data_IF_111293188675
#
_entry.id   IF_111293188675
#
_cell.length_a   1.000
_cell.length_b   1.000
_cell.length_c   1.000
_cell.angle_alpha   90.00
_cell.angle_beta   90.00
_cell.angle_gamma   90.00
#
_symmetry.space_group_name_H-M   'P 1'
#
loop_
_entity.id
_entity.type
_entity.pdbx_description
1 polymer ?
#
# COMPACT_ATOMS: atom_id res chain seq x y z
N UNK A 1 1.42 -22.92 35.63
CA UNK A 1 1.35 -22.13 34.58
C UNK A 1 2.03 -21.08 33.84
N UNK A 2 3.06 -21.82 33.11
CA UNK A 2 4.02 -20.87 32.64
C UNK A 2 3.77 -19.61 31.86
N UNK A 3 4.07 -18.85 32.64
CA UNK A 3 4.49 -17.77 31.39
C UNK A 3 5.24 -17.96 30.21
N UNK A 4 4.83 -17.70 29.12
CA UNK A 4 5.36 -17.82 27.69
C UNK A 4 6.21 -17.05 27.63
N UNK A 5 7.69 -16.71 27.94
CA UNK A 5 9.26 -15.41 27.50
C UNK A 5 8.85 -15.72 26.23
N UNK A 6 8.84 -14.39 25.49
CA UNK A 6 9.00 -14.63 24.27
C UNK A 6 10.23 -13.95 24.30
N UNK A 7 11.15 -14.05 23.79
CA UNK A 7 12.28 -14.37 23.73
C UNK A 7 12.73 -13.68 22.40
N UNK A 8 12.44 -11.83 21.90
CA UNK A 8 13.13 -11.44 21.03
C UNK A 8 14.55 -11.75 20.50
N UNK A 9 15.05 -12.39 20.28
CA UNK A 9 16.55 -12.31 19.70
C UNK A 9 16.68 -11.31 18.85
N UNK A 10 17.98 -10.79 19.18
CA UNK A 10 18.38 -8.77 18.84
C UNK A 10 18.03 -8.88 17.27
N UNK A 11 17.59 -7.86 17.10
CA UNK A 11 18.01 -7.37 15.94
C UNK A 11 18.36 -5.54 16.97
N UNK A 12 19.37 -5.01 16.65
CA UNK A 12 20.31 -3.86 17.24
C UNK A 12 19.52 -2.88 16.68
N UNK A 13 19.47 -1.78 18.09
CA UNK A 13 19.20 -0.82 18.00
C UNK A 13 19.82 0.14 17.20
N UNK A 14 19.71 0.34 15.85
CA UNK A 14 19.93 1.00 14.81
C UNK A 14 18.83 2.15 14.79
N UNK A 15 20.37 3.01 15.74
CA UNK A 15 19.20 4.16 15.77
C UNK A 15 18.83 4.79 14.52
N UNK A 16 17.37 4.99 14.66
CA UNK A 16 16.88 5.87 13.12
C UNK A 16 17.38 6.96 13.07
N UNK A 17 18.75 7.43 12.82
CA UNK A 17 19.22 8.59 12.21
C UNK A 17 18.23 9.32 11.36
N UNK A 18 17.38 9.94 12.09
CA UNK A 18 16.12 10.96 11.11
C UNK A 18 17.19 12.24 10.31
N UNK A 19 18.26 12.12 9.76
CA UNK A 19 18.88 13.13 9.17
C UNK A 19 18.40 12.77 7.52
N UNK A 20 17.58 12.96 7.36
CA UNK A 20 17.30 13.25 5.44
C UNK A 20 16.68 15.03 6.19
N UNK A 21 17.60 15.71 5.15
CA UNK A 21 18.02 16.94 5.11
C UNK A 21 16.43 17.65 4.43
N UNK A 22 15.51 17.17 5.16
CA UNK A 22 14.40 18.03 4.39
C UNK A 22 14.47 20.12 4.32
N UNK A 23 15.35 20.29 3.69
CA UNK A 23 15.54 21.57 3.33
C UNK A 23 14.11 22.48 2.58
N UNK A 24 14.11 22.89 3.20
CA UNK A 24 13.03 24.18 3.49
C UNK A 24 12.19 24.39 2.07
N UNK A 25 11.76 23.84 1.56
CA UNK A 25 10.30 24.04 0.85
C UNK A 25 9.41 24.27 1.63
N UNK A 26 9.03 25.29 2.62
CA UNK A 26 7.54 25.72 3.08
C UNK A 26 7.07 25.94 1.97
N UNK A 27 6.35 25.32 1.19
CA UNK A 27 4.77 25.33 -0.07
C UNK A 27 4.09 26.67 1.05
N UNK A 28 4.40 27.88 0.24
CA UNK A 28 3.24 29.00 0.41
C UNK A 28 2.42 29.30 -0.13
N UNK A 29 1.27 28.08 0.26
CA UNK A 29 -0.13 28.18 -0.17
C UNK A 29 -0.94 29.16 -0.06
N UNK A 30 -0.64 30.18 0.44
CA UNK A 30 -0.72 31.40 0.61
C UNK A 30 -0.93 32.35 -0.45
N UNK A 31 -0.25 32.13 -1.57
CA UNK A 31 0.17 32.55 -2.93
C UNK A 31 -0.99 32.35 -3.88
N UNK A 32 -1.88 30.95 -3.80
CA UNK A 32 -2.75 30.10 -4.61
C UNK A 32 -4.15 30.66 -4.33
N UNK A 33 -4.18 31.34 -3.56
CA UNK A 33 -6.19 32.04 -2.91
C UNK A 33 -6.09 32.83 -3.84
N UNK A 34 -6.53 32.40 -5.23
CA UNK A 34 -7.14 33.52 -6.31
C UNK A 34 -8.42 33.75 -6.43
N UNK A 35 -9.07 34.75 -5.65
CA UNK A 35 -10.34 35.29 -5.13
C UNK A 35 -11.47 34.28 -6.17
N UNK A 36 -11.59 33.40 -7.24
CA UNK A 36 -11.89 32.96 -7.86
C UNK A 36 -12.30 31.19 -6.97
N UNK A 37 -13.26 31.05 -5.86
CA UNK A 37 -13.16 29.36 -6.03
C UNK A 37 -14.08 29.18 -6.71
N UNK A 38 -13.27 28.27 -7.97
CA UNK A 38 -13.45 27.25 -9.13
C UNK A 38 -14.01 26.15 -8.92
N UNK A 39 -15.44 26.37 -8.31
CA UNK A 39 -16.37 24.95 -8.10
C UNK A 39 -16.11 24.04 -9.29
N UNK A 40 -15.69 23.11 -8.84
CA UNK A 40 -15.14 21.86 -9.77
C UNK A 40 -15.96 20.80 -9.70
N UNK A 41 -17.15 20.52 -10.27
CA UNK A 41 -18.02 19.57 -10.65
C UNK A 41 -17.30 18.65 -9.78
N UNK A 42 -17.23 18.07 -8.26
CA UNK A 42 -16.34 16.51 -8.01
C UNK A 42 -17.36 15.26 -8.00
N UNK A 43 -17.25 14.70 -9.29
CA UNK A 43 -18.22 13.40 -9.55
C UNK A 43 -17.17 12.29 -8.85
N UNK A 44 -17.35 12.28 -7.64
CA UNK A 44 -16.90 10.75 -6.93
C UNK A 44 -17.59 9.51 -7.33
N UNK A 45 -17.57 8.43 -7.91
CA UNK A 45 -18.58 7.32 -8.22
C UNK A 45 -18.07 6.63 -7.23
N UNK A 46 -18.05 6.97 -5.63
CA UNK A 46 -18.10 5.50 -4.84
C UNK A 46 -18.30 4.09 -5.13
N UNK A 47 -19.06 4.10 -6.06
CA UNK A 47 -19.41 2.47 -6.52
C UNK A 47 -18.19 1.76 -6.98
N UNK A 48 -17.85 2.51 -8.30
CA UNK A 48 -16.53 1.95 -8.96
C UNK A 48 -15.32 2.20 -7.94
N UNK A 49 -15.10 2.96 -7.48
CA UNK A 49 -14.06 3.01 -6.59
C UNK A 49 -13.90 1.89 -5.43
N UNK A 50 -15.21 1.57 -4.99
CA UNK A 50 -15.66 0.37 -3.98
C UNK A 50 -15.33 -1.03 -4.92
N UNK A 51 -15.65 -1.04 -6.12
CA UNK A 51 -15.72 -2.29 -6.64
C UNK A 51 -14.18 -2.29 -7.04
N UNK A 52 -13.37 -1.24 -7.32
CA UNK A 52 -11.79 -1.39 -8.18
C UNK A 52 -11.45 -2.03 -6.50
N UNK A 53 -11.51 -1.44 -5.67
CA UNK A 53 -10.94 -1.69 -4.01
C UNK A 53 -11.00 -3.02 -3.54
N UNK A 54 -11.99 -3.84 -3.93
CA UNK A 54 -12.68 -4.97 -3.62
C UNK A 54 -12.14 -6.40 -4.57
N UNK A 55 -11.77 -5.66 -6.19
CA UNK A 55 -11.08 -5.73 -7.44
C UNK A 55 -9.44 -6.68 -7.16
N UNK A 56 -8.85 -5.74 -6.52
CA UNK A 56 -7.36 -5.51 -5.77
C UNK A 56 -7.18 -5.49 -4.39
N UNK A 57 -7.63 -6.44 -3.53
CA UNK A 57 -7.98 -7.04 -2.50
C UNK A 57 -8.37 -8.36 -1.77
N UNK A 58 -7.96 -9.11 -1.49
CA UNK A 58 -8.26 -10.18 -0.85
C UNK A 58 -8.19 -10.08 0.66
N UNK A 59 -9.54 -10.84 1.02
CA UNK A 59 -9.92 -10.91 2.52
C UNK A 59 -9.38 -12.28 2.77
N UNK A 60 -8.43 -11.77 3.72
CA UNK A 60 -7.55 -13.42 4.54
C UNK A 60 -8.20 -13.81 6.28
N UNK A 61 -9.61 -12.79 6.84
CA UNK A 61 -10.19 -13.02 7.71
C UNK A 61 -9.79 -12.17 8.97
N UNK A 62 -11.23 -12.25 9.40
CA UNK A 62 -11.12 -11.37 10.74
C UNK A 62 -11.18 -9.49 10.48
N UNK A 63 -12.04 -9.71 9.65
CA UNK A 63 -11.65 -7.92 8.60
C UNK A 63 -10.15 -7.76 7.90
N UNK A 64 -8.85 -8.52 7.97
CA UNK A 64 -7.75 -7.76 7.38
C UNK A 64 -8.06 -8.14 5.73
N UNK A 65 -7.39 -7.39 5.07
CA UNK A 65 -7.45 -6.94 4.11
C UNK A 65 -6.31 -7.51 3.36
N UNK A 66 -5.24 -8.11 2.75
CA UNK A 66 -4.17 -8.11 1.53
C UNK A 66 -3.97 -7.81 0.35
N UNK A 67 -3.13 -7.19 -0.39
CA UNK A 67 -3.40 -7.03 -1.72
C UNK A 67 -3.15 -8.17 -2.88
N UNK A 68 -3.51 -7.99 -3.55
CA UNK A 68 -3.77 -9.68 -4.81
C UNK A 68 -2.50 -9.34 -5.83
N UNK A 69 -1.80 -10.34 -6.69
CA UNK A 69 -1.03 -10.06 -7.52
C UNK A 69 -1.70 -9.27 -8.56
N UNK A 70 -0.99 -8.75 -9.18
CA UNK A 70 -1.52 -8.04 -10.11
C UNK A 70 -0.78 -8.30 -11.47
N UNK A 71 -1.04 -9.80 -11.13
CA UNK A 71 -0.28 -10.39 -13.00
C UNK A 71 -2.08 -10.63 -13.39
N UNK A 72 -1.85 -10.32 -14.59
CA UNK A 72 -3.38 -10.89 -15.17
C UNK A 72 -2.96 -12.03 -16.70
N UNK A 73 -3.20 -13.48 -16.18
CA UNK A 73 -3.12 -14.24 -17.43
C UNK A 73 -4.29 -14.38 -18.14
N UNK A 74 -4.36 -14.55 -19.33
CA UNK A 74 -5.44 -14.96 -20.24
C UNK A 74 -6.66 -14.31 -19.91
N UNK A 75 -7.08 -13.32 -18.91
CA UNK A 75 -8.51 -12.63 -18.82
C UNK A 75 -8.89 -13.22 -17.37
N UNK A 76 -7.64 -13.89 -16.61
CA UNK A 76 -7.87 -14.00 -15.27
C UNK A 76 -6.74 -13.37 -14.40
N UNK A 77 -7.32 -12.72 -13.43
CA UNK A 77 -6.26 -12.09 -12.30
C UNK A 77 -5.82 -13.51 -11.55
N UNK A 78 -4.45 -13.42 -11.18
CA UNK A 78 -3.79 -14.27 -10.02
C UNK A 78 -4.62 -14.75 -8.96
N UNK A 79 -4.90 -13.89 -8.44
CA UNK A 79 -5.59 -13.41 -7.18
C UNK A 79 -5.14 -13.88 -5.87
N UNK A 80 -3.73 -14.73 -6.08
CA UNK A 80 -2.72 -15.07 -4.84
C UNK A 80 -2.08 -13.83 -4.55
N UNK A 81 -1.91 -13.85 -3.13
CA UNK A 81 -0.80 -12.81 -2.42
C UNK A 81 -0.29 -12.51 -2.40
N UNK A 82 0.96 -11.53 -3.10
CA UNK A 82 2.30 -11.01 -3.17
C UNK A 82 3.09 -11.63 -2.35
N UNK A 83 4.58 -12.48 -2.55
CA UNK A 83 4.78 -12.73 -1.50
C UNK A 83 5.84 -11.89 -0.83
N UNK A 84 6.47 -11.69 0.34
CA UNK A 84 6.28 -10.52 1.31
C UNK A 84 7.60 -10.06 0.82
N UNK A 85 7.59 -8.60 0.77
CA UNK A 85 8.53 -7.22 -0.11
C UNK A 85 8.63 -7.31 -1.65
N UNK A 86 7.16 -8.05 -2.18
CA UNK A 86 7.68 -8.24 -3.54
C UNK A 86 5.81 -7.92 -4.04
N UNK A 87 6.18 -7.75 -5.23
CA UNK A 87 4.85 -7.27 -5.75
C UNK A 87 4.05 -8.49 -5.98
N UNK A 88 4.46 -9.34 -6.60
CA UNK A 88 4.15 -10.47 -7.42
C UNK A 88 3.99 -11.87 -6.27
N UNK A 89 3.42 -12.36 -6.59
CA UNK A 89 2.83 -13.95 -6.24
C UNK A 89 4.25 -14.71 -5.90
N UNK A 90 4.59 -15.75 -5.42
CA UNK A 90 5.74 -16.66 -5.46
C UNK A 90 5.72 -17.01 -6.75
N UNK A 91 5.16 -17.68 -7.49
CA UNK A 91 4.67 -18.46 -8.67
C UNK A 91 4.94 -17.76 -9.49
N UNK A 92 4.47 -16.20 -9.53
CA UNK A 92 4.63 -14.90 -10.37
C UNK A 92 6.07 -14.44 -10.59
N UNK A 93 6.56 -14.62 -9.79
CA UNK A 93 8.41 -14.27 -9.09
C UNK A 93 8.91 -14.91 -9.96
N UNK A 94 8.79 -16.25 -9.57
CA UNK A 94 10.14 -17.46 -10.28
C UNK A 94 9.61 -17.37 -12.21
N UNK A 95 8.58 -17.04 -12.36
CA UNK A 95 8.40 -16.89 -13.72
C UNK A 95 8.16 -15.60 -14.55
N UNK A 96 8.31 -14.55 -13.89
CA UNK A 96 8.43 -13.00 -14.52
C UNK A 96 10.17 -12.55 -13.68
N UNK A 97 11.02 -13.41 -14.13
CA UNK A 97 12.00 -13.32 -14.06
C UNK A 97 12.48 -12.46 -15.48
N UNK A 98 12.17 -11.05 -15.30
CA UNK A 98 12.24 -10.04 -16.70
C UNK A 98 13.98 -10.00 -16.04
#
# INVERSE_FOLDING_TARGET
MGNYIMNCIGLEENEYNDNTDYNDKVFDYSKYRSEESVIFPLDIDFNYASEKWRNNKLNIGRNNYVYICPLIEKNKKCGRRPFPNMNYCMVHHIHNKI
#
